data_IF_860744959160
#
_entry.id   IF_860744959160
#
_cell.length_a   1.000
_cell.length_b   1.000
_cell.length_c   1.000
_cell.angle_alpha   90.00
_cell.angle_beta   90.00
_cell.angle_gamma   90.00
#
_symmetry.space_group_name_H-M   'P 1'
#
loop_
_entity.id
_entity.type
_entity.pdbx_description
1 polymer ?
#
# COMPACT_ATOMS: atom_id res chain seq x y z
N UNK A 1 19.41 10.50 14.96
CA UNK A 1 18.60 9.71 13.50
C UNK A 1 16.76 9.58 14.49
N UNK A 2 15.98 9.92 13.92
CA UNK A 2 14.82 9.16 14.22
C UNK A 2 15.06 7.64 12.92
N UNK A 3 15.16 6.48 13.63
CA UNK A 3 14.80 5.25 13.11
C UNK A 3 13.89 5.56 12.23
N UNK A 4 14.07 5.13 10.96
CA UNK A 4 13.13 5.47 9.48
C UNK A 4 12.48 3.56 9.93
N UNK A 5 11.03 3.83 11.19
CA UNK A 5 10.84 2.53 10.71
C UNK A 5 9.64 2.23 9.30
N UNK A 6 10.10 1.54 8.82
CA UNK A 6 9.71 1.19 7.47
C UNK A 6 8.43 0.10 7.83
N UNK A 7 7.25 -0.28 7.27
CA UNK A 7 6.90 -0.91 7.09
C UNK A 7 6.07 -1.99 5.86
N UNK A 8 5.26 -2.86 6.26
CA UNK A 8 5.19 -3.62 4.74
C UNK A 8 4.16 -2.91 3.93
N UNK A 9 2.95 -1.84 4.86
CA UNK A 9 2.28 -1.29 3.59
C UNK A 9 2.69 0.12 2.92
N UNK A 10 3.72 0.73 3.94
CA UNK A 10 4.91 1.43 3.43
C UNK A 10 5.79 1.21 2.01
N UNK A 11 6.04 0.17 2.08
CA UNK A 11 6.72 -0.88 1.30
C UNK A 11 5.87 -0.99 0.01
N UNK A 12 4.57 -1.58 -0.06
CA UNK A 12 3.47 -1.86 -0.88
C UNK A 12 2.88 -0.59 -1.30
N UNK A 13 2.86 0.66 -0.63
CA UNK A 13 2.93 1.88 -1.03
C UNK A 13 3.46 2.63 -2.01
N UNK A 14 5.31 2.36 -2.10
CA UNK A 14 6.09 2.59 -2.42
C UNK A 14 6.26 1.99 -3.70
N UNK A 15 5.83 0.92 -3.61
CA UNK A 15 5.98 0.08 -5.20
C UNK A 15 4.74 0.55 -5.81
N UNK A 16 3.63 0.66 -5.49
CA UNK A 16 2.93 1.30 -6.48
C UNK A 16 2.48 2.88 -6.57
N UNK A 17 3.54 3.23 -5.80
CA UNK A 17 3.89 4.99 -6.41
C UNK A 17 5.00 4.58 -7.88
N UNK A 18 5.76 3.65 -7.54
CA UNK A 18 6.88 3.65 -8.55
C UNK A 18 6.04 3.21 -10.08
N UNK A 19 5.19 1.67 -9.57
CA UNK A 19 4.09 1.13 -11.10
C UNK A 19 3.38 2.54 -11.51
N UNK A 20 2.90 3.28 -10.78
CA UNK A 20 1.86 4.71 -11.28
C UNK A 20 2.46 5.55 -11.73
N UNK A 21 4.21 5.61 -11.86
CA UNK A 21 5.18 6.51 -12.07
C UNK A 21 5.37 5.78 -13.82
N UNK A 22 5.74 4.32 -13.76
CA UNK A 22 5.98 3.90 -15.10
C UNK A 22 5.07 3.59 -15.53
N UNK A 23 3.33 3.95 -15.21
CA UNK A 23 2.66 4.01 -16.40
C UNK A 23 2.40 5.29 -16.73
N UNK A 24 2.30 6.37 -16.31
CA UNK A 24 2.58 7.56 -16.37
C UNK A 24 3.20 8.06 -17.57
N UNK A 25 4.45 7.55 -17.45
CA UNK A 25 5.60 7.71 -18.79
C UNK A 25 5.06 6.77 -19.48
N UNK A 26 4.74 5.69 -20.06
CA UNK A 26 3.76 4.77 -20.84
C UNK A 26 2.69 5.91 -21.49
N UNK A 27 2.39 7.30 -21.14
CA UNK A 27 1.18 7.59 -20.98
C UNK A 27 -0.29 6.05 -20.92
N UNK A 28 -0.08 4.91 -20.47
CA UNK A 28 -0.94 4.09 -20.75
C UNK A 28 -1.98 4.56 -19.66
N UNK A 29 -2.47 5.34 -18.74
CA UNK A 29 -2.90 5.36 -17.70
C UNK A 29 -3.57 7.06 -18.25
N UNK A 30 -5.14 7.32 -17.88
CA UNK A 30 -6.17 8.18 -18.14
C UNK A 30 -6.02 8.91 -17.03
N UNK A 31 -6.51 10.30 -16.84
CA UNK A 31 -6.10 11.37 -15.79
C UNK A 31 -7.23 10.69 -14.29
N UNK A 32 -8.55 10.02 -14.83
CA UNK A 32 -9.13 9.77 -13.62
C UNK A 32 -8.68 8.51 -13.16
N UNK A 33 -7.84 7.87 -13.28
CA UNK A 33 -7.08 6.75 -12.81
C UNK A 33 -6.02 6.45 -12.26
N UNK A 34 -5.68 8.26 -12.32
CA UNK A 34 -4.41 8.81 -11.91
C UNK A 34 -5.29 9.08 -9.86
N UNK A 35 -6.07 9.80 -10.10
CA UNK A 35 -7.35 10.45 -8.79
C UNK A 35 -7.39 9.26 -8.03
N UNK A 36 -8.19 8.25 -8.84
CA UNK A 36 -8.14 6.91 -8.32
C UNK A 36 -7.03 6.07 -6.85
N UNK A 37 -6.02 6.43 -7.95
CA UNK A 37 -5.13 5.90 -7.57
C UNK A 37 -4.07 6.50 -6.32
N UNK A 38 -4.50 7.87 -6.01
CA UNK A 38 -3.76 9.02 -5.26
C UNK A 38 -4.52 9.29 -4.09
N UNK A 39 -6.16 8.08 -4.29
CA UNK A 39 -6.90 8.22 -3.20
C UNK A 39 -6.71 7.28 -2.33
N UNK A 40 -6.25 6.00 -3.16
CA UNK A 40 -5.93 4.64 -2.74
C UNK A 40 -4.51 4.78 -1.69
N UNK A 41 -3.23 5.59 -2.28
CA UNK A 41 -2.50 5.88 -1.16
C UNK A 41 -3.07 6.58 -0.16
N UNK A 42 -3.88 7.54 -0.44
CA UNK A 42 -4.31 8.51 0.88
C UNK A 42 -4.61 7.34 1.95
N UNK A 43 -5.30 6.70 1.24
CA UNK A 43 -6.06 5.28 2.40
C UNK A 43 -5.08 4.24 2.85
N UNK A 44 -4.01 3.99 2.03
CA UNK A 44 -2.66 3.11 2.46
C UNK A 44 -1.89 4.00 3.53
N UNK A 45 -1.87 4.83 3.44
CA UNK A 45 -0.82 5.67 4.31
C UNK A 45 -1.48 6.33 5.55
N UNK A 46 -2.69 6.46 5.36
CA UNK A 46 -3.56 6.42 6.70
C UNK A 46 -3.91 5.53 7.67
N UNK A 47 -3.96 4.02 6.70
CA UNK A 47 -3.98 2.50 7.43
C UNK A 47 -2.71 2.78 8.35
N UNK A 48 -1.83 3.15 7.27
CA UNK A 48 -0.57 2.57 8.21
C UNK A 48 -0.19 3.30 9.01
N UNK A 49 -0.22 5.01 9.41
CA UNK A 49 -0.68 5.55 10.54
C UNK A 49 -0.89 4.69 11.65
N UNK A 50 -2.75 4.66 11.18
CA UNK A 50 -3.48 3.74 12.15
C UNK A 50 -2.62 2.92 13.25
N UNK A 51 -2.33 1.55 12.04
CA UNK A 51 -1.66 0.55 12.59
C UNK A 51 -0.42 1.17 13.86
N UNK A 52 0.11 2.02 13.33
CA UNK A 52 1.16 2.71 14.62
C UNK A 52 0.73 3.12 15.73
N UNK A 53 -0.48 3.92 15.19
CA UNK A 53 -1.37 4.53 16.55
C UNK A 53 -1.54 3.36 17.84
N UNK A 54 -2.30 2.10 17.40
CA UNK A 54 -2.64 1.27 17.52
C UNK A 54 -2.15 0.42 18.54
N UNK A 55 -1.13 -0.15 17.22
CA UNK A 55 -0.21 -1.30 18.45
C UNK A 55 0.84 -0.94 18.74
N UNK A 56 1.27 0.29 18.43
CA UNK A 56 2.72 1.15 19.10
C UNK A 56 4.13 -0.22 19.17
N UNK A 57 4.03 -1.04 18.86
CA UNK A 57 4.95 -1.78 18.42
C UNK A 57 5.20 -2.06 17.76
N UNK A 58 6.69 -1.90 16.00
CA UNK A 58 6.87 -2.07 15.10
C UNK A 58 6.94 -3.28 15.31
N UNK A 59 7.05 -4.33 15.57
CA UNK A 59 7.04 -6.31 15.39
C UNK A 59 5.15 -6.58 14.91
N UNK A 60 4.38 -5.93 15.99
CA UNK A 60 3.20 -6.18 15.61
C UNK A 60 2.35 -5.36 14.92
N UNK A 61 3.14 -4.15 14.41
CA UNK A 61 2.22 -3.41 13.09
C UNK A 61 2.39 -4.36 12.06
N UNK A 62 3.85 -4.92 12.21
CA UNK A 62 5.29 -5.95 10.87
C UNK A 62 4.38 -7.03 10.49
N UNK A 63 3.35 -7.72 11.80
CA UNK A 63 2.73 -8.68 11.94
C UNK A 63 1.26 -8.54 10.55
N UNK A 64 0.82 -7.44 12.01
CA UNK A 64 -0.82 -7.30 11.71
C UNK A 64 -0.84 -6.93 9.67
N UNK A 65 0.28 -5.71 9.53
CA UNK A 65 0.11 -5.14 7.89
C UNK A 65 0.43 -6.53 7.03
N UNK A 66 1.59 -7.39 7.58
CA UNK A 66 1.74 -8.05 6.81
C UNK A 66 0.75 -9.46 6.26
N UNK A 67 0.38 -9.59 7.11
CA UNK A 67 -1.37 -10.38 6.91
C UNK A 67 -2.44 -10.13 6.50
N UNK A 68 -2.61 -8.62 6.54
CA UNK A 68 -3.38 -7.44 5.63
C UNK A 68 -3.19 -7.46 4.27
N UNK A 69 -1.77 -7.63 3.95
CA UNK A 69 -1.45 -7.58 2.35
C UNK A 69 -1.58 -8.84 1.57
N UNK A 70 -1.36 -10.16 2.89
CA UNK A 70 -1.26 -11.41 1.79
C UNK A 70 -2.43 -11.77 1.53
N UNK A 71 -3.66 -11.27 2.74
CA UNK A 71 -4.78 -11.21 2.63
C UNK A 71 -5.53 -10.86 1.27
N UNK A 72 -4.81 -9.37 1.23
CA UNK A 72 -5.13 -8.24 0.02
C UNK A 72 -4.71 -9.59 -1.38
N UNK A 73 -4.04 -9.94 -1.79
CA UNK A 73 -3.00 -10.48 -2.75
C UNK A 73 -4.08 -11.79 -3.11
N UNK A 74 -4.13 -12.71 -1.69
CA UNK A 74 -5.28 -13.80 -2.10
C UNK A 74 -6.68 -13.02 -2.52
N UNK A 75 -7.49 -12.33 -2.31
CA UNK A 75 -8.83 -11.48 -2.73
C UNK A 75 -8.24 -11.90 -3.65
N UNK A 76 -7.04 -10.83 -4.34
CA UNK A 76 -7.39 -10.31 -5.20
C UNK A 76 -7.23 -11.46 -6.53
N UNK A 77 -6.07 -12.62 -6.08
CA UNK A 77 -5.94 -13.73 -6.75
C UNK A 77 -7.00 -15.02 -6.96
N UNK A 78 -8.16 -14.53 -6.01
CA UNK A 78 -9.58 -15.27 -6.44
C UNK A 78 -10.13 -14.81 -6.83
N UNK A 79 -10.59 -13.03 -7.05
CA UNK A 79 -11.11 -12.50 -7.99
C UNK A 79 -10.58 -12.60 -9.46
N UNK A 80 -9.89 -12.74 -10.01
CA UNK A 80 -9.26 -12.77 -11.02
C UNK A 80 -9.42 -14.69 -11.57
N UNK A 81 -8.88 -15.27 -10.80
CA UNK A 81 -8.54 -16.68 -11.35
C UNK A 81 -10.51 -16.97 -11.44
N UNK A 82 -11.32 -16.84 -11.05
CA UNK A 82 -12.84 -17.03 -11.01
C UNK A 82 -13.82 -16.10 -12.41
#
# INVERSE_FOLDING_TARGET
>A
MKQLRITPLNIASALLVTWMLWQIMDEAIGMGIIGWFLLLLLVLVGADQFFRLMLGSLKRVWMAEGVFLLFVVLAIWILNVW
#
